data_IF_585042242705
#
_entry.id   IF_585042242705
#
_cell.length_a   1.000
_cell.length_b   1.000
_cell.length_c   1.000
_cell.angle_alpha   90.00
_cell.angle_beta   90.00
_cell.angle_gamma   90.00
#
_symmetry.space_group_name_H-M   'P 1'
#
loop_
_entity.id
_entity.type
_entity.pdbx_description
1 polymer ?
#
# COMPACT_ATOMS: atom_id res chain seq x y z
N UNK A 1 -5.48 8.27 16.63
CA UNK A 1 -3.88 7.69 17.13
C UNK A 1 -4.55 6.68 15.84
N UNK A 2 -2.99 6.32 15.01
CA UNK A 2 -2.74 5.37 14.02
C UNK A 2 -2.48 3.93 14.38
N UNK A 3 -2.73 3.03 13.81
CA UNK A 3 -3.06 1.74 14.39
C UNK A 3 -2.52 0.72 12.79
N UNK A 4 -1.37 0.17 13.23
CA UNK A 4 -0.67 -0.70 12.30
C UNK A 4 -1.55 -2.02 12.60
N UNK A 5 -2.14 -3.10 11.53
CA UNK A 5 -3.13 -3.87 12.05
C UNK A 5 -2.68 -5.29 10.91
N UNK A 6 -1.79 -6.62 11.15
CA UNK A 6 -1.86 -7.12 10.75
C UNK A 6 -2.78 -8.86 10.89
N UNK A 7 -3.60 -9.30 9.70
CA UNK A 7 -4.65 -10.13 9.57
C UNK A 7 -4.33 -11.01 9.06
N UNK A 8 -4.54 -12.14 9.25
CA UNK A 8 -4.52 -13.40 8.64
C UNK A 8 -5.94 -13.86 8.44
N UNK A 9 -6.01 -14.69 7.48
CA UNK A 9 -7.35 -15.42 7.23
C UNK A 9 -7.21 -16.86 6.81
N UNK A 10 -8.36 -17.40 7.00
CA UNK A 10 -8.15 -19.09 7.15
C UNK A 10 -7.79 -19.34 5.73
N UNK A 11 -8.48 -19.18 4.54
CA UNK A 11 -8.70 -18.95 3.32
C UNK A 11 -8.55 -17.98 2.29
N UNK A 12 -8.40 -18.37 1.14
CA UNK A 12 -8.50 -17.41 0.15
C UNK A 12 -10.28 -17.32 -0.36
N UNK A 13 -10.71 -18.16 -0.38
CA UNK A 13 -12.19 -18.34 -1.00
C UNK A 13 -12.98 -17.17 0.08
N UNK A 14 -13.24 -16.84 1.39
CA UNK A 14 -13.58 -15.98 2.75
C UNK A 14 -13.31 -15.03 1.79
N UNK A 15 -12.33 -14.32 0.89
CA UNK A 15 -12.32 -13.13 1.10
C UNK A 15 -11.64 -11.94 -0.23
N UNK A 16 -11.22 -13.03 -1.70
CA UNK A 16 -10.66 -12.57 -2.60
C UNK A 16 -11.15 -12.73 -3.91
N UNK A 17 -12.12 -12.70 -4.68
CA UNK A 17 -12.32 -12.26 -6.41
C UNK A 17 -11.76 -10.94 -6.61
N UNK A 18 -11.99 -9.54 -5.95
CA UNK A 18 -11.43 -8.24 -6.36
C UNK A 18 -10.77 -7.97 -5.39
N UNK A 19 -10.09 -6.27 -5.44
CA UNK A 19 -10.02 -5.17 -4.43
C UNK A 19 -11.19 -4.98 -4.41
N UNK A 20 -11.89 -4.61 -4.58
CA UNK A 20 -13.53 -3.83 -4.44
C UNK A 20 -13.92 -4.56 -3.23
N UNK A 21 -13.73 -5.75 -2.87
CA UNK A 21 -14.16 -6.26 -2.12
C UNK A 21 -13.24 -6.37 -0.83
N UNK A 22 -12.24 -6.35 -0.65
CA UNK A 22 -11.48 -5.60 0.46
C UNK A 22 -11.47 -4.34 0.35
N UNK A 23 -12.11 -3.47 -0.35
CA UNK A 23 -12.47 -2.12 -0.03
C UNK A 23 -13.74 -2.28 0.46
N UNK A 24 -14.42 -2.87 0.59
CA UNK A 24 -16.04 -2.82 0.90
C UNK A 24 -15.87 -3.63 2.59
N UNK A 25 -15.09 -4.13 2.79
CA UNK A 25 -14.99 -5.40 4.14
C UNK A 25 -13.97 -3.68 5.47
N UNK A 26 -13.04 -3.38 4.58
CA UNK A 26 -12.56 -2.60 4.95
C UNK A 26 -13.76 -1.27 5.94
N UNK A 27 -14.97 -0.57 5.03
CA UNK A 27 -15.46 0.06 5.23
C UNK A 27 -16.42 -0.50 6.77
N UNK A 28 -16.80 -2.04 6.03
CA UNK A 28 -17.46 -2.67 7.53
C UNK A 28 -16.98 -2.79 8.79
N UNK A 29 -15.48 -2.65 8.96
CA UNK A 29 -14.31 -3.00 10.08
C UNK A 29 -14.40 -1.32 10.62
N UNK A 30 -14.53 -0.15 9.67
CA UNK A 30 -15.05 1.03 10.05
C UNK A 30 -15.51 1.68 11.17
N UNK A 31 -15.29 2.02 12.00
CA UNK A 31 -16.18 2.84 12.84
C UNK A 31 -17.13 4.51 12.60
N UNK A 32 -16.14 5.22 11.35
CA UNK A 32 -16.24 5.95 10.21
C UNK A 32 -16.30 5.90 9.00
N UNK A 33 -17.29 6.72 8.41
CA UNK A 33 -16.86 6.98 6.98
C UNK A 33 -15.77 7.52 6.40
N UNK A 34 -15.17 8.61 7.08
CA UNK A 34 -14.21 9.47 6.81
C UNK A 34 -12.42 8.96 7.17
N UNK A 35 -12.36 8.09 7.01
CA UNK A 35 -10.91 7.13 8.07
C UNK A 35 -9.98 7.20 6.79
N UNK A 36 -9.04 7.67 7.05
CA UNK A 36 -7.90 7.01 6.26
C UNK A 36 -7.21 5.71 6.41
N UNK A 37 -7.90 4.69 5.99
CA UNK A 37 -7.11 3.34 5.48
C UNK A 37 -6.87 3.33 4.31
N UNK A 38 -5.30 2.20 4.74
CA UNK A 38 -4.71 1.83 3.42
C UNK A 38 -4.30 0.51 3.85
N UNK A 39 -4.10 -0.46 3.53
CA UNK A 39 -3.77 -1.89 3.45
C UNK A 39 -2.82 -2.64 2.11
N UNK A 40 -3.08 -3.95 2.94
CA UNK A 40 -2.10 -4.20 1.24
C UNK A 40 -1.96 -5.87 1.66
N UNK A 41 -2.33 -6.33 0.52
CA UNK A 41 -2.09 -8.39 0.57
C UNK A 41 -0.73 -8.49 0.90
N UNK A 42 -0.13 -9.36 1.68
CA UNK A 42 1.61 -9.43 1.66
C UNK A 42 2.02 -10.63 0.44
N UNK A 43 0.99 -11.51 0.61
CA UNK A 43 1.00 -12.82 -0.07
C UNK A 43 0.52 -12.76 -1.33
N UNK A 44 0.87 -13.69 -2.66
CA UNK A 44 -0.28 -14.07 -3.92
C UNK A 44 -1.18 -15.15 -3.70
N UNK A 45 -0.94 -15.41 -2.37
CA UNK A 45 -2.51 -15.82 -1.84
C UNK A 45 -3.46 -15.41 -1.08
N UNK A 46 -3.23 -14.04 -0.74
CA UNK A 46 -4.04 -12.72 -0.43
C UNK A 46 -5.19 -13.39 0.91
N UNK A 47 -4.03 -13.71 1.39
CA UNK A 47 -4.43 -14.34 3.15
C UNK A 47 -3.82 -13.48 4.12
N UNK A 48 -2.97 -12.79 3.80
CA UNK A 48 -2.20 -12.01 5.49
C UNK A 48 -2.73 -10.38 4.85
N UNK A 49 -2.74 -9.81 5.48
CA UNK A 49 -3.01 -8.31 4.93
C UNK A 49 -2.23 -7.33 5.84
N UNK A 50 -1.83 -6.41 6.06
CA UNK A 50 -1.26 -5.36 6.40
C UNK A 50 -2.27 -4.30 6.35
N UNK A 51 -3.02 -3.54 7.57
CA UNK A 51 -3.84 -3.05 7.70
C UNK A 51 -3.18 -1.33 8.20
N UNK A 52 -3.52 -0.11 7.97
CA UNK A 52 -2.75 1.16 8.75
C UNK A 52 -4.14 2.14 8.95
N UNK A 53 -4.47 2.39 9.88
CA UNK A 53 -6.11 2.95 10.07
C UNK A 53 -5.63 4.45 11.16
N UNK A 54 -6.75 4.79 11.10
CA UNK A 54 -6.41 6.09 12.07
C UNK A 54 -7.51 6.30 12.56
N UNK A 55 -8.59 4.80 12.75
CA UNK A 55 -10.01 4.47 13.09
C UNK A 55 -9.28 3.67 14.66
N UNK A 56 -9.13 4.33 15.82
CA UNK A 56 -9.04 3.73 16.75
C UNK A 56 -9.81 2.06 17.29
N UNK A 57 -10.91 2.32 16.52
CA UNK A 57 -12.34 1.69 16.92
C UNK A 57 -12.31 1.06 15.74
N UNK A 58 -11.49 0.53 15.01
CA UNK A 58 -11.11 -0.15 13.60
C UNK A 58 -11.46 -1.81 14.09
N UNK A 59 -12.25 -2.72 13.70
CA UNK A 59 -12.65 -3.63 14.12
C UNK A 59 -12.73 -5.03 12.67
N UNK A 60 -11.71 -5.25 12.82
CA UNK A 60 -11.39 -6.61 12.07
C UNK A 60 -12.11 -7.72 12.18
N UNK A 61 -12.91 -8.06 13.73
CA UNK A 61 -13.38 -9.14 13.87
C UNK A 61 -14.99 -9.57 13.31
N UNK A 62 -15.31 -8.40 12.99
CA UNK A 62 -16.44 -7.87 11.72
C UNK A 62 -16.34 -8.58 10.68
N UNK A 63 -15.38 -9.38 10.25
CA UNK A 63 -14.97 -9.98 8.95
C UNK A 63 -15.14 -11.37 9.17
N UNK A 64 -15.85 -11.64 10.67
CA UNK A 64 -15.85 -12.66 10.88
C UNK A 64 -15.26 -14.16 11.13
N UNK A 65 -15.47 -15.39 11.36
CA UNK A 65 -14.75 -16.67 11.60
C UNK A 65 -13.29 -16.58 10.59
N UNK A 66 -13.66 -15.81 9.55
CA UNK A 66 -12.40 -16.26 8.63
C UNK A 66 -11.32 -15.29 8.97
N UNK A 67 -11.35 -14.51 10.15
CA UNK A 67 -10.15 -13.93 10.61
C UNK A 67 -9.44 -14.73 11.45
N UNK A 68 -8.35 -15.38 11.09
CA UNK A 68 -7.45 -16.51 12.04
C UNK A 68 -6.20 -16.24 13.05
N UNK A 69 -5.78 -14.71 12.45
CA UNK A 69 -4.79 -13.94 13.59
C UNK A 69 -4.99 -12.80 13.12
N UNK A 70 -4.73 -11.80 14.43
CA UNK A 70 -4.93 -10.46 14.45
C UNK A 70 -4.06 -9.84 15.29
N UNK A 71 -3.19 -8.98 14.72
CA UNK A 71 -2.33 -7.98 16.01
C UNK A 71 -2.61 -6.80 15.81
N UNK A 72 -1.91 -5.90 16.60
CA UNK A 72 -2.61 -4.38 16.69
C UNK A 72 -1.57 -3.53 17.48
N UNK A 73 -0.89 -2.73 16.99
CA UNK A 73 0.08 -1.96 17.41
C UNK A 73 0.25 -0.60 16.76
N UNK A 74 0.71 0.51 18.02
CA UNK A 74 0.36 2.00 17.50
C UNK A 74 1.49 2.00 16.81
N UNK A 75 1.27 2.82 15.56
CA UNK A 75 2.12 3.40 14.90
C UNK A 75 2.46 4.71 15.12
N UNK A 76 3.73 4.51 15.27
CA UNK A 76 4.42 5.40 15.33
C UNK A 76 5.84 5.51 14.89
N UNK A 77 6.14 5.29 13.66
CA UNK A 77 7.66 5.56 12.61
C UNK A 77 8.09 6.85 12.82
N UNK A 78 9.24 6.59 13.14
CA UNK A 78 10.38 7.17 13.29
C UNK A 78 11.52 7.29 11.97
N UNK A 79 11.86 8.20 11.27
CA UNK A 79 13.03 8.13 10.14
C UNK A 79 13.25 9.17 10.08
N UNK A 80 14.45 9.34 10.83
CA UNK A 80 15.70 10.67 10.86
C UNK A 80 16.10 10.93 9.41
N UNK A 81 16.03 12.26 9.07
CA UNK A 81 17.28 12.44 7.88
C UNK A 81 18.72 11.98 7.80
N UNK A 82 18.92 11.27 6.35
CA UNK A 82 20.25 10.39 6.23
C UNK A 82 19.88 9.15 6.62
N UNK A 83 19.10 8.44 7.42
CA UNK A 83 18.95 7.11 7.46
C UNK A 83 18.81 6.45 6.38
N UNK A 84 19.32 5.39 6.42
CA UNK A 84 18.86 4.39 5.39
C UNK A 84 18.42 2.82 5.58
N UNK A 85 17.02 2.99 4.91
CA UNK A 85 16.53 1.73 5.31
C UNK A 85 15.68 0.66 4.04
N UNK A 86 15.66 -0.56 4.67
CA UNK A 86 14.69 -1.09 3.35
C UNK A 86 13.68 -0.78 3.24
N UNK A 87 12.85 -0.54 2.23
CA UNK A 87 11.67 -0.57 2.05
C UNK A 87 11.04 -1.28 0.94
N UNK A 88 9.31 -1.55 0.82
CA UNK A 88 8.43 -2.22 0.33
C UNK A 88 7.44 -1.39 -0.04
N UNK A 89 6.89 -1.19 -1.40
CA UNK A 89 5.71 -0.65 -1.91
C UNK A 89 4.82 -1.27 -2.79
N UNK A 90 3.44 -1.69 -2.54
CA UNK A 90 3.18 -1.90 -3.78
C UNK A 90 2.61 -0.54 -4.92
N UNK A 91 2.55 -0.21 -5.64
CA UNK A 91 2.64 0.90 -6.40
C UNK A 91 1.31 0.77 -8.07
N UNK A 92 0.48 1.95 -8.25
CA UNK A 92 -0.61 1.45 -9.03
C UNK A 92 0.78 2.66 -10.57
N UNK A 93 0.80 1.48 -11.04
CA UNK A 93 2.21 2.42 -12.16
C UNK A 93 1.45 3.06 -13.21
N UNK A 94 0.86 4.40 -13.19
CA UNK A 94 0.08 5.25 -14.40
C UNK A 94 1.06 6.51 -14.49
N UNK A 95 1.12 6.83 -16.12
CA UNK A 95 0.49 8.07 -16.49
C UNK A 95 0.10 8.46 -16.96
N UNK A 96 -0.02 10.28 -16.59
CA UNK A 96 -1.47 10.82 -17.87
C UNK A 96 -0.60 11.29 -19.06
N UNK A 97 -1.57 10.75 -19.98
CA UNK A 97 -0.98 11.72 -21.27
C UNK A 97 -1.28 12.95 -21.29
N UNK A 98 -1.06 13.77 -22.39
CA UNK A 98 -1.63 14.96 -22.78
C UNK A 98 -2.71 14.41 -23.39
N UNK A 99 -3.97 14.91 -22.81
CA UNK A 99 -5.68 14.61 -23.13
C UNK A 99 -6.41 13.85 -22.22
N UNK A 100 -5.99 13.86 -20.78
CA UNK A 100 -6.55 12.89 -19.84
C UNK A 100 -6.59 11.40 -19.83
N UNK A 101 -6.20 11.38 -20.80
CA UNK A 101 -5.71 9.48 -20.94
C UNK A 101 -5.15 8.80 -19.62
N UNK A 102 -5.02 7.97 -18.78
CA UNK A 102 -4.26 7.02 -18.15
C UNK A 102 -3.82 6.27 -18.56
N UNK A 103 -2.70 6.02 -18.91
CA UNK A 103 -1.62 4.78 -19.05
C UNK A 103 -1.29 4.20 -18.05
N UNK A 104 -1.40 2.71 -18.25
CA UNK A 104 0.10 2.07 -17.14
C UNK A 104 1.29 2.07 -18.09
N UNK A 105 2.79 2.55 -17.20
CA UNK A 105 3.93 2.36 -17.61
C UNK A 105 4.20 1.77 -17.49
N UNK A 106 5.42 1.44 -19.09
CA UNK A 106 6.10 -0.08 -19.30
C UNK A 106 7.35 -0.14 -19.20
N UNK A 107 7.56 -1.47 -18.74
CA UNK A 107 9.36 -1.77 -18.45
C UNK A 107 9.53 -0.76 -17.29
N UNK A 108 11.29 -0.82 -17.47
CA UNK A 108 11.88 -0.02 -15.90
C UNK A 108 12.16 1.26 -16.78
N UNK A 109 11.98 1.67 -18.09
CA UNK A 109 12.82 3.14 -18.48
C UNK A 109 11.61 3.94 -18.29
N UNK A 110 10.08 4.15 -18.09
CA UNK A 110 9.70 4.59 -17.82
C UNK A 110 8.95 4.38 -16.00
N UNK A 111 9.63 3.19 -15.53
CA UNK A 111 9.76 3.00 -14.42
C UNK A 111 10.01 3.88 -12.96
N UNK A 112 11.93 3.90 -13.76
CA UNK A 112 12.91 5.44 -13.19
C UNK A 112 11.90 6.29 -13.08
N UNK A 113 12.52 7.18 -13.90
CA UNK A 113 11.64 8.77 -13.70
C UNK A 113 10.58 8.65 -12.17
N UNK A 114 9.52 7.38 -12.71
CA UNK A 114 8.02 7.72 -11.53
C UNK A 114 8.64 7.45 -10.68
N UNK A 115 9.47 6.55 -10.57
CA UNK A 115 10.10 6.35 -8.62
C UNK A 115 10.84 7.15 -8.13
N UNK A 116 11.45 7.99 -8.85
CA UNK A 116 12.15 8.93 -8.74
C UNK A 116 11.40 10.28 -8.11
N UNK A 117 10.55 10.99 -9.13
CA UNK A 117 9.44 11.71 -8.95
C UNK A 117 8.84 11.52 -7.65
N UNK A 118 8.49 10.05 -7.25
CA UNK A 118 7.52 9.59 -6.03
C UNK A 118 8.40 9.62 -4.72
N UNK A 119 9.88 9.51 -4.66
CA UNK A 119 10.73 10.39 -3.64
C UNK A 119 10.94 11.30 -3.69
N UNK A 120 11.45 12.07 -4.48
CA UNK A 120 11.06 13.58 -4.77
C UNK A 120 9.98 14.22 -3.73
N UNK A 121 8.61 13.84 -4.10
CA UNK A 121 7.44 14.15 -3.40
C UNK A 121 7.45 14.09 -2.30
N UNK A 122 7.94 12.93 -1.25
CA UNK A 122 7.69 12.33 -0.97
C UNK A 122 9.13 12.28 0.61
N UNK A 123 9.53 12.96 0.01
CA UNK A 123 11.13 13.22 1.21
C UNK A 123 12.20 11.80 0.98
N UNK A 124 12.14 10.97 0.24
CA UNK A 124 13.28 10.17 0.16
C UNK A 124 13.85 9.94 -0.76
N UNK A 125 15.11 8.97 -1.23
CA UNK A 125 15.49 8.90 -2.56
C UNK A 125 15.88 7.13 -2.53
N UNK A 126 15.59 6.54 -3.85
CA UNK A 126 15.80 5.11 -4.19
C UNK A 126 17.65 5.01 -4.23
N UNK A 127 18.03 4.33 -3.23
CA UNK A 127 19.66 3.54 -3.84
C UNK A 127 19.28 2.71 -4.56
N UNK A 128 18.27 1.63 -4.45
CA UNK A 128 18.29 0.59 -5.38
C UNK A 128 17.05 0.08 -5.28
N UNK A 129 16.40 -0.86 -6.27
CA UNK A 129 15.41 -1.23 -6.02
C UNK A 129 15.44 -2.34 -7.49
N UNK A 130 14.22 -3.63 -6.87
CA UNK A 130 13.73 -4.55 -7.23
C UNK A 130 12.15 -4.52 -7.69
N UNK A 131 11.95 -4.90 -8.73
CA UNK A 131 10.26 -4.69 -9.09
C UNK A 131 9.51 -6.21 -9.49
N UNK A 132 8.58 -6.49 -8.66
CA UNK A 132 7.62 -7.34 -9.11
C UNK A 132 6.20 -7.07 -10.06
N UNK A 133 6.55 -7.66 -11.29
CA UNK A 133 4.71 -7.11 -12.09
C UNK A 133 4.05 -7.89 -11.78
N UNK A 134 2.63 -7.38 -11.09
CA UNK A 134 1.52 -8.67 -10.86
C UNK A 134 0.53 -8.25 -12.16
N UNK A 135 -0.58 -9.17 -12.02
CA UNK A 135 -1.30 -9.20 -13.04
C UNK A 135 -2.48 -8.70 -12.04
N UNK A 136 -2.90 -7.10 -13.10
CA UNK A 136 -3.19 -5.99 -12.63
C UNK A 136 -4.88 -6.26 -12.29
N UNK A 137 -5.69 -6.03 -11.00
CA UNK A 137 -6.89 -6.36 -10.73
C UNK A 137 -7.82 -5.39 -11.03
N UNK A 138 -9.12 -5.97 -12.02
CA UNK A 138 -10.24 -5.27 -12.16
C UNK A 138 -10.81 -4.51 -10.71
N UNK A 139 -11.37 -3.11 -10.85
CA UNK A 139 -11.95 -2.91 -9.77
C UNK A 139 -13.25 -3.29 -10.00
N UNK A 140 -14.04 -3.36 -11.11
CA UNK A 140 -15.46 -3.46 -11.70
C UNK A 140 -14.85 -4.37 -13.23
N UNK A 141 -16.52 -5.28 -13.47
CA UNK A 141 -15.93 -5.96 -14.69
C UNK A 141 -16.02 -5.01 -16.10
N UNK A 142 -16.18 -3.80 -16.08
CA UNK A 142 -15.60 -2.66 -17.31
C UNK A 142 -14.99 -2.19 -17.26
N UNK A 143 -13.97 -1.67 -16.07
CA UNK A 143 -12.99 -1.05 -15.96
C UNK A 143 -11.28 -1.96 -16.74
N UNK A 144 -10.78 -1.11 -17.17
CA UNK A 144 -9.02 -1.67 -17.50
C UNK A 144 -8.60 -2.11 -15.70
N UNK A 145 -7.99 -3.15 -15.79
CA UNK A 145 -7.45 -3.48 -14.91
C UNK A 145 -6.61 -2.81 -14.60
N UNK A 146 -6.12 -2.55 -13.29
CA UNK A 146 -5.31 -1.40 -12.53
C UNK A 146 -3.75 -2.24 -12.63
N UNK A 147 -2.93 -1.57 -13.20
CA UNK A 147 -1.30 -2.18 -13.39
C UNK A 147 -1.23 -2.29 -11.81
N UNK A 148 -0.25 -3.53 -11.23
CA UNK A 148 0.27 -3.31 -10.34
C UNK A 148 1.32 -3.79 -10.55
N UNK A 149 2.59 -3.37 -9.68
CA UNK A 149 4.26 -3.66 -9.22
C UNK A 149 4.16 -3.30 -8.11
N UNK A 150 5.13 -4.33 -7.32
CA UNK A 150 5.36 -4.26 -5.83
C UNK A 150 6.92 -3.60 -6.60
N UNK A 151 7.40 -2.82 -5.40
CA UNK A 151 8.80 -2.60 -5.51
C UNK A 151 9.06 -2.35 -4.06
N UNK A 152 10.36 -3.38 -4.01
CA UNK A 152 11.09 -2.88 -2.90
C UNK A 152 12.51 -2.33 -2.92
N UNK A 153 13.40 -2.24 -2.03
CA UNK A 153 15.01 -2.53 -1.94
C UNK A 153 15.24 -1.38 -1.27
N UNK A 154 16.51 -0.21 -1.26
CA UNK A 154 16.90 0.79 -0.71
C UNK A 154 16.04 2.25 -0.90
N UNK A 155 16.26 2.66 -0.06
CA UNK A 155 16.24 4.14 0.19
C UNK A 155 16.81 4.65 1.20
N UNK A 156 16.83 6.49 1.00
CA UNK A 156 17.53 7.30 2.02
C UNK A 156 16.63 8.23 2.38
N UNK A 157 16.25 8.65 3.57
CA UNK A 157 15.10 9.72 3.45
C UNK A 157 15.54 11.22 3.80
N UNK A 158 15.18 11.98 3.05
CA UNK A 158 15.81 13.14 2.88
C UNK A 158 15.23 14.36 3.23
N UNK A 159 13.69 14.06 3.77
CA UNK A 159 12.90 14.64 4.44
C UNK A 159 12.14 14.34 5.49
N UNK A 160 12.25 14.14 6.81
CA UNK A 160 11.93 13.70 7.44
C UNK A 160 10.79 13.38 7.93
N UNK A 161 9.71 14.90 7.64
CA UNK A 161 8.14 15.19 7.61
C UNK A 161 7.89 14.68 6.67
N UNK A 162 8.10 14.69 5.95
CA UNK A 162 7.54 14.33 3.92
C UNK A 162 7.93 12.52 4.50
N UNK A 163 8.84 11.83 4.68
CA UNK A 163 8.53 10.42 4.32
C UNK A 163 7.93 10.05 5.72
N UNK A 164 7.69 10.34 7.10
CA UNK A 164 6.92 10.06 7.96
C UNK A 164 5.49 10.54 7.01
N UNK A 165 5.15 11.69 6.48
CA UNK A 165 3.67 11.65 6.02
C UNK A 165 3.78 10.41 4.75
N UNK A 166 4.09 10.28 4.13
CA UNK A 166 4.10 9.13 3.21
C UNK A 166 3.95 7.65 3.70
N UNK A 167 4.51 7.42 5.24
CA UNK A 167 3.93 6.41 5.86
C UNK A 167 2.55 6.34 6.21
N UNK A 168 2.20 6.97 6.93
CA UNK A 168 0.80 7.52 7.19
C UNK A 168 0.03 7.67 6.17
N UNK A 169 0.15 8.35 4.58
CA UNK A 169 -0.69 8.46 3.67
C UNK A 169 -0.82 7.87 2.34
N UNK A 170 0.59 6.78 2.68
CA UNK A 170 0.68 6.36 1.79
C UNK A 170 1.15 6.64 0.26
N UNK A 171 1.76 6.18 -0.48
CA UNK A 171 2.66 7.10 -1.30
C UNK A 171 1.67 6.81 -2.72
N UNK A 172 1.88 7.36 -4.15
CA UNK A 172 1.38 7.13 -5.44
C UNK A 172 -0.29 7.00 -5.55
N UNK A 173 -0.79 5.86 -6.26
CA UNK A 173 -2.23 6.30 -6.99
C UNK A 173 -3.00 4.89 -6.28
N UNK A 174 -4.32 4.99 -6.43
CA UNK A 174 -5.41 3.81 -6.44
C UNK A 174 -5.12 3.57 -4.41
N UNK A 175 -5.00 4.13 -3.76
CA UNK A 175 -4.63 4.17 -1.89
C UNK A 175 -5.74 2.99 -1.56
N UNK A 176 -7.03 3.44 -1.88
CA UNK A 176 -8.25 2.42 -1.20
C UNK A 176 -8.51 0.93 -1.92
N UNK A 177 -7.29 0.63 -3.02
CA UNK A 177 -7.74 -1.04 -3.47
C UNK A 177 -6.59 -1.34 -2.95
N UNK A 178 -5.65 -1.04 -2.24
CA UNK A 178 -4.40 -1.82 -1.67
C UNK A 178 -3.06 -1.40 -1.86
N UNK A 179 -2.83 -0.23 -3.10
CA UNK A 179 -1.46 0.32 -3.29
C UNK A 179 -1.32 1.79 -2.29
N UNK A 180 -0.15 1.47 -2.47
CA UNK A 180 0.25 2.99 -1.89
C UNK A 180 0.91 2.73 -0.31
N UNK A 181 0.63 1.61 0.21
CA UNK A 181 1.42 1.63 1.72
C UNK A 181 2.85 1.06 1.92
N UNK A 182 3.11 2.19 2.00
CA UNK A 182 5.11 2.11 2.26
C UNK A 182 5.64 1.32 3.53
N UNK A 183 6.16 0.26 3.28
CA UNK A 183 6.40 -0.38 4.49
C UNK A 183 8.16 -0.30 4.49
N UNK A 184 8.74 -0.36 6.08
CA UNK A 184 9.51 0.31 6.10
C UNK A 184 10.57 -0.64 7.04
N UNK A 185 11.76 -0.77 7.09
CA UNK A 185 12.24 -1.60 8.20
C UNK A 185 13.77 -0.84 8.24
N UNK A 186 14.83 -1.22 9.29
CA UNK A 186 16.25 -0.88 9.43
C UNK A 186 17.09 -2.01 8.54
N UNK A 187 17.84 -1.03 7.87
CA UNK A 187 19.21 -1.91 7.81
C UNK A 187 19.77 -2.81 8.54
N UNK A 188 19.97 -4.27 8.27
CA UNK A 188 20.42 -4.75 9.00
C UNK A 188 22.19 -4.65 9.38
#
# INVERSE_FOLDING_TARGET
MTQLIQVRFADRAAMYTDARHMHNRLLQAASRADTHTLFRAQNVTGTRFTVLTDDERFDPSRWGDAVTALTTEVYAPTVARGARVLFEVRLCPVTRSTGKTVRALRGAGELDPFIERLGQRHGFEVLSYATQWERGYRIDRQAPPLPSVTVSGELEAIDEAQIVGALYRGVGRAKRFGFGLLLIRPLE
#
